data_IF_148552685236
#
_entry.id   IF_148552685236
#
_cell.length_a   1.000
_cell.length_b   1.000
_cell.length_c   1.000
_cell.angle_alpha   90.00
_cell.angle_beta   90.00
_cell.angle_gamma   90.00
#
_symmetry.space_group_name_H-M   'P 1'
#
loop_
_entity.id
_entity.type
_entity.pdbx_description
1 polymer ?
#
# COMPACT_ATOMS: atom_id res chain seq x y z
N UNK A 1 7.61 24.10 13.94
CA UNK A 1 7.97 23.03 12.70
C UNK A 1 7.16 23.53 11.86
N UNK A 2 7.66 24.62 10.92
CA UNK A 2 6.38 24.49 9.51
C UNK A 2 6.98 23.52 8.90
N UNK A 3 6.02 22.61 8.78
CA UNK A 3 6.41 21.42 7.47
C UNK A 3 6.17 21.88 5.95
N UNK A 4 7.40 22.02 5.28
CA UNK A 4 7.12 22.09 4.08
C UNK A 4 6.78 21.54 3.39
N UNK A 5 5.39 22.77 2.68
CA UNK A 5 4.25 21.75 2.26
C UNK A 5 4.69 21.36 0.42
N UNK A 6 5.65 21.43 -0.08
CA UNK A 6 6.22 20.90 -1.36
C UNK A 6 7.28 19.68 -0.65
N UNK A 7 7.68 19.26 0.32
CA UNK A 7 8.06 18.13 0.40
C UNK A 7 6.89 17.28 1.00
N UNK A 8 5.89 17.26 1.59
CA UNK A 8 4.53 16.90 2.06
C UNK A 8 4.12 16.42 0.40
N UNK A 9 3.75 17.46 -0.27
CA UNK A 9 3.18 17.28 -1.83
C UNK A 9 4.10 16.03 -2.64
N UNK A 10 5.59 16.55 -2.29
CA UNK A 10 5.96 15.62 -3.22
C UNK A 10 6.11 14.42 -2.49
N UNK A 11 5.92 13.99 -1.23
CA UNK A 11 5.82 12.40 -0.92
C UNK A 11 4.63 11.78 -1.11
N UNK A 12 3.30 12.85 -0.66
CA UNK A 12 1.89 12.13 -1.41
C UNK A 12 2.34 11.98 -2.58
N UNK A 13 3.01 12.12 -3.81
CA UNK A 13 3.17 11.97 -5.69
C UNK A 13 3.90 10.62 -5.59
N UNK A 14 4.55 10.71 -4.52
CA UNK A 14 5.92 9.14 -4.37
C UNK A 14 4.50 8.27 -4.29
N UNK A 15 3.80 8.61 -2.71
CA UNK A 15 3.17 7.67 -2.41
C UNK A 15 2.31 6.82 -3.51
N UNK A 16 1.52 7.99 -4.24
CA UNK A 16 0.28 7.38 -5.29
C UNK A 16 1.55 7.36 -6.35
N UNK A 17 2.17 7.35 -7.05
CA UNK A 17 2.92 6.40 -7.29
C UNK A 17 3.49 4.94 -7.48
N UNK A 18 3.89 4.50 -5.85
CA UNK A 18 3.91 3.41 -5.27
C UNK A 18 2.21 2.22 -5.42
N UNK A 19 1.39 3.17 -5.36
CA UNK A 19 0.02 2.68 -5.39
C UNK A 19 -0.77 2.43 -6.70
N UNK A 20 -0.59 3.14 -7.42
CA UNK A 20 -0.85 2.97 -8.64
C UNK A 20 0.00 1.53 -9.29
N UNK A 21 1.40 1.90 -8.95
CA UNK A 21 2.00 0.65 -9.68
C UNK A 21 1.52 -0.84 -9.09
N UNK A 22 1.78 -0.65 -7.44
CA UNK A 22 0.52 -1.84 -7.28
C UNK A 22 -0.59 -2.37 -8.02
N UNK A 23 -1.11 -0.99 -8.28
CA UNK A 23 -2.86 -1.73 -8.94
C UNK A 23 -2.74 -2.34 -10.00
N UNK A 24 -1.45 -1.59 -10.92
CA UNK A 24 -1.14 -1.82 -12.33
C UNK A 24 -1.65 -3.30 -12.48
N UNK A 25 -0.78 -5.04 -12.34
CA UNK A 25 -1.20 -6.21 -12.63
C UNK A 25 -2.77 -6.49 -11.93
N UNK A 26 -2.99 -5.72 -11.36
CA UNK A 26 -4.75 -6.04 -10.96
C UNK A 26 -5.45 -5.75 -11.88
N UNK A 27 -5.27 -4.42 -12.56
CA UNK A 27 -6.47 -4.01 -13.61
C UNK A 27 -7.18 -4.76 -14.99
N UNK A 28 -6.65 -6.16 -15.05
CA UNK A 28 -6.31 -7.14 -16.38
C UNK A 28 -7.56 -8.12 -15.53
N UNK A 29 -7.86 -8.15 -14.48
CA UNK A 29 -8.20 -9.85 -14.38
C UNK A 29 -9.89 -9.32 -13.65
N UNK A 30 -10.54 -10.39 -14.20
CA UNK A 30 -12.03 -10.42 -14.70
C UNK A 30 -12.84 -10.03 -13.18
N UNK A 31 -12.79 -10.35 -12.30
CA UNK A 31 -13.03 -10.67 -10.79
C UNK A 31 -12.47 -10.02 -9.94
N UNK A 32 -11.73 -8.91 -9.81
CA UNK A 32 -11.21 -8.08 -8.93
C UNK A 32 -12.21 -6.75 -9.08
N UNK A 33 -12.92 -6.37 -8.03
CA UNK A 33 -13.47 -5.30 -7.87
C UNK A 33 -12.73 -3.73 -7.31
N UNK A 34 -12.11 -3.34 -8.20
CA UNK A 34 -11.39 -2.22 -7.82
C UNK A 34 -11.62 -0.61 -7.36
N UNK A 35 -13.32 -0.69 -7.88
CA UNK A 35 -13.86 0.46 -8.24
C UNK A 35 -14.00 1.42 -5.97
N UNK A 36 -13.55 1.26 -5.39
CA UNK A 36 -13.22 1.39 -4.04
C UNK A 36 -11.73 2.06 -4.42
N UNK A 37 -10.96 1.26 -4.50
CA UNK A 37 -9.12 1.39 -4.70
C UNK A 37 -9.22 2.64 -5.34
N UNK A 38 -9.77 2.82 -6.67
CA UNK A 38 -9.97 3.97 -7.51
C UNK A 38 -10.17 4.96 -7.59
N UNK A 39 -11.38 4.82 -5.81
CA UNK A 39 -12.57 6.22 -5.72
C UNK A 39 -11.13 6.41 -4.72
N UNK A 40 -10.88 5.92 -3.87
CA UNK A 40 -9.68 6.52 -2.54
C UNK A 40 -8.76 6.81 -3.47
N UNK A 41 -7.61 6.96 -4.42
CA UNK A 41 -7.08 7.11 -5.19
C UNK A 41 -7.38 8.76 -5.60
N UNK A 42 -8.84 8.65 -6.72
CA UNK A 42 -9.35 9.87 -6.95
C UNK A 42 -9.25 11.22 -5.74
N UNK A 43 -9.86 10.69 -4.70
CA UNK A 43 -9.82 11.63 -3.63
C UNK A 43 -8.29 12.12 -2.54
N UNK A 44 -6.98 11.40 -3.36
CA UNK A 44 -6.22 11.52 -2.17
C UNK A 44 -6.20 10.76 -1.30
N UNK A 45 -6.85 9.91 -0.82
CA UNK A 45 -7.10 9.08 0.35
C UNK A 45 -6.27 7.91 0.21
N UNK A 46 -4.54 8.12 0.59
CA UNK A 46 -3.97 7.26 0.21
C UNK A 46 -3.94 6.17 0.85
N UNK A 47 -4.19 6.22 2.81
CA UNK A 47 -4.37 5.34 3.57
C UNK A 47 -5.10 4.19 3.28
N UNK A 48 -6.42 4.78 2.99
CA UNK A 48 -7.62 3.37 2.04
C UNK A 48 -6.96 2.54 1.40
N UNK A 49 -7.02 3.35 0.76
CA UNK A 49 -6.50 2.82 -0.95
C UNK A 49 -4.95 1.89 -0.76
N UNK A 50 -4.21 2.16 0.52
CA UNK A 50 -3.44 1.04 0.76
C UNK A 50 -4.07 0.00 1.72
N UNK A 51 -4.93 0.07 2.75
CA UNK A 51 -5.39 -1.16 3.14
C UNK A 51 -6.09 -1.70 2.59
N UNK A 52 -6.95 -0.62 1.40
CA UNK A 52 -7.89 -1.33 0.37
C UNK A 52 -6.90 -3.15 -0.21
N UNK A 53 -5.83 -2.30 -0.38
CA UNK A 53 -4.45 -2.99 -1.89
C UNK A 53 -3.88 -4.19 -0.93
N UNK A 54 -4.09 -3.88 0.76
CA UNK A 54 -3.55 -4.85 1.50
C UNK A 54 -4.27 -6.06 1.47
N UNK A 55 -5.42 -5.92 1.32
CA UNK A 55 -6.98 -6.75 1.78
C UNK A 55 -7.06 -7.65 0.49
N UNK A 56 -7.31 -6.97 -0.60
CA UNK A 56 -6.94 -7.34 -2.02
C UNK A 56 -5.87 -8.16 -2.41
N UNK A 57 -4.29 -8.04 -1.57
CA UNK A 57 -3.38 -8.75 -1.67
C UNK A 57 -3.32 -10.15 -1.17
N UNK A 58 -4.08 -10.02 0.26
CA UNK A 58 -3.87 -11.07 1.01
C UNK A 58 -4.98 -12.32 0.33
N UNK A 59 -5.96 -12.09 -0.63
CA UNK A 59 -6.79 -13.12 -1.11
C UNK A 59 -6.14 -14.08 -2.43
N UNK A 60 -5.31 -12.77 -3.15
CA UNK A 60 -5.19 -12.72 -4.59
C UNK A 60 -3.75 -13.49 -4.69
N UNK A 61 -2.89 -14.03 -3.93
CA UNK A 61 -1.50 -13.86 -3.92
C UNK A 61 -0.74 -13.49 -5.18
N UNK A 62 -0.53 -12.14 -5.08
CA UNK A 62 -0.04 -11.07 -6.16
C UNK A 62 1.59 -11.51 -6.37
N UNK A 63 2.18 -11.33 -7.12
CA UNK A 63 3.70 -10.98 -7.32
C UNK A 63 4.42 -10.70 -6.68
N UNK A 64 5.92 -10.64 -6.13
CA UNK A 64 6.39 -10.12 -5.19
C UNK A 64 6.50 -8.22 -5.56
N UNK A 65 6.99 -7.66 -6.77
CA UNK A 65 6.47 -6.97 -7.21
C UNK A 65 5.34 -5.97 -6.62
N UNK A 66 4.52 -6.89 -6.15
CA UNK A 66 3.25 -5.81 -5.75
C UNK A 66 3.20 -5.64 -3.95
N UNK A 67 3.79 -6.30 -3.95
CA UNK A 67 4.40 -6.52 -2.00
C UNK A 67 5.37 -4.95 -1.51
N UNK A 68 6.43 -5.19 -3.02
CA UNK A 68 7.47 -4.32 -2.88
C UNK A 68 6.64 -2.33 -3.02
N UNK A 69 6.01 -2.42 -3.85
CA UNK A 69 5.27 -1.50 -3.83
C UNK A 69 4.27 -0.65 -3.18
N UNK A 70 3.84 -1.72 -2.06
CA UNK A 70 2.78 -1.75 -1.02
C UNK A 70 4.00 -0.81 0.19
N UNK A 71 5.26 -1.86 0.53
CA UNK A 71 6.23 -1.71 1.65
C UNK A 71 6.65 -0.30 1.20
N UNK A 72 6.77 0.89 -0.20
CA UNK A 72 7.52 1.94 -0.61
C UNK A 72 6.73 2.87 -0.15
N UNK A 73 5.31 2.55 -0.67
CA UNK A 73 4.02 3.36 0.12
C UNK A 73 4.02 3.58 1.36
N UNK A 74 3.64 2.47 2.31
CA UNK A 74 4.23 2.27 3.67
C UNK A 74 5.32 3.57 4.70
N UNK A 75 6.51 3.04 4.00
CA UNK A 75 7.17 3.92 4.32
C UNK A 75 7.38 5.46 4.20
N UNK A 76 6.89 5.86 2.79
CA UNK A 76 6.73 6.96 2.29
C UNK A 76 5.80 7.68 3.81
N UNK A 77 4.34 7.11 3.68
CA UNK A 77 3.09 7.43 4.85
C UNK A 77 4.17 7.21 6.25
N UNK A 78 5.19 6.55 6.38
CA UNK A 78 5.33 6.51 8.03
C UNK A 78 4.63 5.54 8.73
N UNK A 79 3.50 4.22 7.69
CA UNK A 79 2.75 3.48 8.60
C UNK A 79 3.83 2.88 9.52
N UNK A 80 4.73 2.15 9.29
CA UNK A 80 5.33 1.40 10.26
C UNK A 80 5.49 2.25 11.45
N UNK A 81 4.89 2.09 12.71
CA UNK A 81 5.53 2.23 13.78
C UNK A 81 6.14 1.38 15.11
N UNK A 82 7.01 1.78 15.75
CA UNK A 82 7.50 0.89 17.05
C UNK A 82 6.56 0.79 17.73
N UNK A 83 5.17 0.02 17.65
CA UNK A 83 4.12 0.19 18.62
C UNK A 83 4.06 -1.34 19.13
N UNK A 84 5.01 -1.24 20.22
CA UNK A 84 4.82 -1.90 21.92
C UNK A 84 3.30 -2.11 22.01
N UNK A 85 2.15 -1.39 21.36
CA UNK A 85 0.98 -0.93 22.13
C UNK A 85 -0.08 -1.12 21.54
N UNK A 86 -0.08 -1.54 20.00
CA UNK A 86 -1.38 -1.91 19.11
C UNK A 86 -1.47 -3.30 19.61
N UNK A 87 -2.34 -3.71 20.01
CA UNK A 87 -3.35 -5.21 20.19
C UNK A 87 -3.66 -5.88 18.88
N UNK A 88 -3.75 -5.12 17.66
CA UNK A 88 -4.19 -5.35 16.33
C UNK A 88 -3.20 -5.41 15.11
N UNK A 89 -2.87 -6.05 14.36
CA UNK A 89 -2.52 -6.31 13.23
C UNK A 89 -2.34 -5.27 12.38
N UNK A 90 -1.91 -3.96 12.05
CA UNK A 90 -2.04 -2.93 10.84
C UNK A 90 -1.95 -3.70 9.45
N UNK A 91 -2.58 -3.09 8.12
CA UNK A 91 -2.64 -3.28 7.15
C UNK A 91 -0.91 -2.96 7.02
N UNK A 92 -0.44 -2.58 7.45
CA UNK A 92 1.56 -2.51 6.93
C UNK A 92 2.12 -3.21 7.83
N UNK A 93 1.49 -4.35 8.55
CA UNK A 93 2.02 -5.12 9.47
C UNK A 93 2.20 -6.37 8.41
N UNK A 94 0.75 -6.53 7.46
CA UNK A 94 0.24 -7.78 7.02
C UNK A 94 1.21 -7.60 5.73
N UNK A 95 1.06 -6.60 5.03
CA UNK A 95 1.85 -6.07 4.05
C UNK A 95 3.17 -6.25 4.19
N UNK A 96 4.14 -6.37 5.43
CA UNK A 96 5.30 -6.66 5.73
C UNK A 96 5.62 -8.12 6.10
N UNK A 97 4.71 -9.47 6.34
CA UNK A 97 4.51 -10.21 6.48
C UNK A 97 4.49 -10.91 4.87
N UNK A 98 3.94 -10.64 4.15
CA UNK A 98 3.25 -10.76 2.39
C UNK A 98 4.62 -10.57 1.78
N UNK A 99 5.21 -9.43 1.82
CA UNK A 99 6.50 -9.38 1.30
C UNK A 99 7.76 -10.52 1.69
N UNK A 100 7.79 -10.53 3.02
CA UNK A 100 8.66 -11.28 3.51
C UNK A 100 8.18 -13.07 2.95
N UNK A 101 6.99 -13.45 2.88
CA UNK A 101 7.01 -14.50 2.61
C UNK A 101 6.98 -14.85 1.06
N UNK A 102 6.95 -13.70 0.39
CA UNK A 102 6.61 -13.58 -1.08
C UNK A 102 8.01 -13.87 -1.74
N UNK A 103 9.00 -13.25 -0.76
CA UNK A 103 10.07 -13.01 -0.95
C UNK A 103 10.97 -14.57 -0.85
N UNK A 104 11.09 -15.25 -0.10
CA UNK A 104 11.20 -16.60 0.55
C UNK A 104 10.44 -17.30 -0.86
N UNK A 105 9.88 -17.42 -1.92
CA UNK A 105 8.84 -17.85 -2.90
C UNK A 105 9.83 -17.76 -3.93
N UNK A 106 11.00 -16.96 -4.50
CA UNK A 106 11.57 -16.51 -5.49
C UNK A 106 12.73 -17.15 -5.73
#
# INVERSE_FOLDING_TARGET
MTVDRHALQTSWNRTRGHLDAALAPLTGLPSIDLAAVLEFLRHNELGLAFDCLVDLGDDLDPPLSFWQHLDRAAREMRLYTDALHKPHLTAADLCRRHLAAASEQE
#
